data_IF_508472589261
#
_entry.id   IF_508472589261
#
_cell.length_a   1.000
_cell.length_b   1.000
_cell.length_c   1.000
_cell.angle_alpha   90.00
_cell.angle_beta   90.00
_cell.angle_gamma   90.00
#
_symmetry.space_group_name_H-M   'P 1'
#
loop_
_entity.id
_entity.type
_entity.pdbx_description
1 polymer ?
#
# COMPACT_ATOMS: atom_id res chain seq x y z
N UNK A 1 4.11 19.92 13.77
CA UNK A 1 2.88 19.65 13.55
C UNK A 1 2.90 18.44 12.29
N UNK A 2 2.04 17.25 12.27
CA UNK A 2 1.96 16.50 11.45
C UNK A 2 1.04 16.97 10.09
N UNK A 3 1.81 16.82 8.84
CA UNK A 3 1.45 17.08 7.77
C UNK A 3 0.34 15.99 7.21
N UNK A 4 -1.03 16.00 7.62
CA UNK A 4 -2.22 14.94 7.49
C UNK A 4 -2.38 14.68 5.35
N UNK A 5 -2.09 15.64 4.73
CA UNK A 5 -2.27 15.55 3.22
C UNK A 5 -0.98 14.57 2.83
N UNK A 6 0.43 14.79 3.27
CA UNK A 6 1.34 14.37 3.19
C UNK A 6 1.47 12.72 3.73
N UNK A 7 0.36 12.71 4.83
CA UNK A 7 0.69 11.02 5.02
C UNK A 7 -0.45 10.69 4.21
N UNK A 8 -1.61 11.39 3.85
CA UNK A 8 -2.23 10.55 3.14
C UNK A 8 -1.85 10.05 1.42
N UNK A 9 -1.00 11.23 1.33
CA UNK A 9 -0.19 10.91 0.09
C UNK A 9 0.62 9.50 0.29
N UNK A 10 1.13 9.96 1.31
CA UNK A 10 2.68 8.09 1.63
C UNK A 10 1.44 7.10 1.91
N UNK A 11 0.65 7.19 2.06
CA UNK A 11 -0.43 6.23 1.96
C UNK A 11 -0.89 5.40 0.83
N UNK A 12 -0.95 6.25 -0.21
CA UNK A 12 -1.21 6.15 -1.47
C UNK A 12 0.04 5.26 -2.28
N UNK A 13 0.83 5.69 -1.78
CA UNK A 13 2.39 5.69 -2.58
C UNK A 13 2.23 3.82 -2.25
N UNK A 14 2.44 3.62 -1.10
CA UNK A 14 2.50 2.13 -0.52
C UNK A 14 1.29 1.79 -1.02
N UNK A 15 0.16 1.63 -1.62
CA UNK A 15 -0.38 0.97 -1.96
C UNK A 15 0.04 0.96 -3.90
N UNK A 16 0.53 2.02 -4.21
CA UNK A 16 1.02 2.06 -5.23
C UNK A 16 2.11 1.17 -5.61
N UNK A 17 2.95 1.17 -4.48
CA UNK A 17 4.61 0.29 -3.81
C UNK A 17 3.89 -1.38 -3.95
N UNK A 18 2.72 -1.84 -3.38
CA UNK A 18 2.18 -3.47 -3.43
C UNK A 18 2.18 -3.72 -5.16
N UNK A 19 1.36 -2.86 -5.62
CA UNK A 19 0.98 -2.81 -7.73
C UNK A 19 2.27 -2.99 -8.56
N UNK A 20 3.48 -2.36 -7.89
CA UNK A 20 4.58 -2.04 -8.46
C UNK A 20 5.57 -3.14 -8.30
N UNK A 21 5.88 -3.55 -6.86
CA UNK A 21 5.93 -5.05 -6.85
C UNK A 21 5.32 -6.50 -6.77
N UNK A 22 4.03 -6.08 -7.23
CA UNK A 22 3.49 -7.87 -7.92
C UNK A 22 4.02 -7.64 -8.92
N UNK A 23 3.82 -6.46 -9.92
CA UNK A 23 4.39 -6.47 -11.31
C UNK A 23 5.38 -7.17 -11.31
N UNK A 24 6.68 -6.53 -10.68
CA UNK A 24 7.42 -6.97 -10.46
C UNK A 24 7.57 -8.54 -10.49
N UNK A 25 7.55 -9.19 -9.73
CA UNK A 25 7.40 -10.42 -8.96
C UNK A 25 6.34 -11.58 -10.60
N UNK A 26 5.28 -10.92 -11.10
CA UNK A 26 5.17 -11.82 -12.39
C UNK A 26 5.93 -11.94 -13.45
N UNK A 27 6.52 -10.74 -13.46
CA UNK A 27 7.78 -10.47 -14.82
C UNK A 27 8.91 -11.10 -14.64
N UNK A 28 9.29 -11.09 -13.46
CA UNK A 28 10.37 -12.25 -12.97
C UNK A 28 10.53 -13.54 -12.46
N UNK A 29 9.48 -13.57 -11.34
CA UNK A 29 9.11 -14.78 -10.88
C UNK A 29 10.10 -14.87 -9.45
N UNK A 30 10.86 -13.56 -9.34
CA UNK A 30 11.70 -13.69 -8.03
C UNK A 30 10.53 -13.14 -6.71
N UNK A 31 10.66 -14.26 -5.31
CA UNK A 31 9.72 -14.61 -4.41
C UNK A 31 9.91 -12.82 -3.78
N UNK A 32 11.19 -12.62 -3.48
CA UNK A 32 11.78 -10.83 -3.27
C UNK A 32 10.83 -9.77 -3.67
N UNK A 33 10.33 -9.41 -4.58
CA UNK A 33 9.41 -8.45 -5.54
C UNK A 33 7.96 -9.04 -4.57
N UNK A 34 7.57 -10.34 -4.22
CA UNK A 34 6.43 -10.29 -3.62
C UNK A 34 6.83 -10.48 -1.80
N UNK A 35 7.31 -10.78 -1.08
CA UNK A 35 7.81 -10.04 0.02
C UNK A 35 8.03 -8.98 0.15
N UNK A 36 8.64 -8.32 -0.82
CA UNK A 36 7.87 -6.30 -0.80
C UNK A 36 7.02 -6.06 -0.75
N UNK A 37 6.35 -6.57 -1.77
CA UNK A 37 4.76 -6.28 -1.58
C UNK A 37 4.06 -6.56 -0.42
N UNK A 38 4.12 -7.39 0.40
CA UNK A 38 3.62 -7.77 1.40
C UNK A 38 3.95 -6.83 2.50
N UNK A 39 5.32 -6.18 2.54
CA UNK A 39 5.82 -5.26 3.39
C UNK A 39 5.18 -3.82 3.07
N UNK A 40 4.85 -3.58 1.92
CA UNK A 40 4.53 -2.38 1.77
C UNK A 40 3.12 -2.21 1.83
N UNK A 41 2.14 -3.72 1.62
CA UNK A 41 0.73 -4.21 2.82
C UNK A 41 0.79 -3.24 3.87
N UNK A 42 1.57 -4.17 4.37
CA UNK A 42 2.18 -3.95 5.99
C UNK A 42 2.43 -2.58 6.83
N UNK A 43 2.99 -2.09 5.67
CA UNK A 43 3.25 -0.30 5.97
C UNK A 43 2.24 0.30 5.69
N UNK A 44 1.09 0.30 4.56
CA UNK A 44 0.05 0.74 4.04
C UNK A 44 -1.14 0.61 5.63
N UNK A 45 -1.28 -0.76 6.16
CA UNK A 45 -2.08 -1.12 7.36
C UNK A 45 -2.10 -0.18 8.49
N UNK A 46 -0.48 -0.13 8.57
CA UNK A 46 0.42 0.42 10.37
C UNK A 46 -0.06 2.03 9.43
N UNK A 47 0.04 2.73 8.39
CA UNK A 47 -0.34 4.32 8.26
C UNK A 47 -1.70 4.13 7.96
N UNK A 48 -2.57 3.74 7.97
CA UNK A 48 -4.20 3.92 7.66
C UNK A 48 -4.28 3.71 9.10
N UNK A 49 -4.37 3.05 10.14
CA UNK A 49 -4.41 3.16 11.28
C UNK A 49 -4.31 4.41 12.25
N UNK A 50 -3.34 4.82 11.76
CA UNK A 50 -2.66 5.78 12.71
C UNK A 50 -3.33 7.52 11.94
N UNK A 51 -3.48 7.18 10.81
CA UNK A 51 -4.52 8.38 10.31
C UNK A 51 -6.01 8.34 10.37
N UNK A 52 -6.26 7.30 10.61
CA UNK A 52 -8.19 6.54 10.73
C UNK A 52 -8.23 7.08 12.07
N UNK A 53 -7.44 6.86 13.02
CA UNK A 53 -7.54 7.71 14.51
C UNK A 53 -7.24 8.65 14.81
N UNK A 54 -6.61 9.45 13.73
CA UNK A 54 -6.87 11.22 14.01
C UNK A 54 -7.90 11.45 13.23
N UNK A 55 -8.28 10.48 12.74
CA UNK A 55 -9.95 11.29 12.28
C UNK A 55 -9.78 12.44 10.75
N UNK A 56 -8.32 12.34 10.02
CA UNK A 56 -8.02 12.37 9.09
C UNK A 56 -7.45 11.66 7.76
N UNK A 57 -8.26 10.62 7.73
CA UNK A 57 -8.55 9.24 6.11
C UNK A 57 -9.08 10.43 5.32
N UNK A 58 -8.05 10.23 3.99
CA UNK A 58 -9.19 10.56 2.92
C UNK A 58 -9.58 9.55 2.05
N UNK A 59 -9.98 9.49 1.30
CA UNK A 59 -10.82 8.18 0.49
C UNK A 59 -9.35 7.85 -0.51
N UNK A 60 -9.23 6.50 -0.25
CA UNK A 60 -7.81 5.76 -1.23
C UNK A 60 -8.90 4.05 -1.76
N UNK A 61 -10.16 4.03 -1.30
CA UNK A 61 -10.70 2.64 -1.90
C UNK A 61 -10.30 2.12 -2.65
N UNK A 62 -10.20 3.06 -4.15
CA UNK A 62 -9.48 2.19 -5.70
C UNK A 62 -8.10 1.94 -5.41
N UNK A 63 -7.11 2.53 -5.24
CA UNK A 63 -6.08 2.10 -4.93
C UNK A 63 -5.88 1.23 -3.89
N UNK A 64 -6.59 0.59 -2.74
CA UNK A 64 -6.11 0.15 -1.80
C UNK A 64 -6.77 -1.24 -2.26
N UNK A 65 -8.13 -1.09 -3.23
CA UNK A 65 -8.91 -2.54 -3.49
C UNK A 65 -7.84 -2.89 -4.38
N UNK A 66 -7.26 -2.40 -5.12
CA UNK A 66 -5.95 -2.35 -6.46
C UNK A 66 -5.57 -3.31 -5.85
N UNK A 67 -4.38 -3.12 -4.49
CA UNK A 67 -3.38 -3.35 -4.37
C UNK A 67 -3.65 -4.76 -3.44
N UNK A 68 -4.88 -4.80 -2.75
CA UNK A 68 -5.29 -6.10 -2.00
C UNK A 68 -6.02 -7.10 -3.10
N UNK A 69 -6.64 -7.09 -4.38
CA UNK A 69 -6.21 -7.25 -5.30
C UNK A 69 -5.19 -8.29 -6.26
N UNK A 70 -4.34 -7.70 -6.05
CA UNK A 70 -2.87 -8.28 -6.38
C UNK A 70 -2.67 -9.10 -6.14
N UNK A 71 -2.10 -8.52 -4.24
CA UNK A 71 -1.61 -9.33 -3.67
C UNK A 71 -2.29 -10.95 -3.72
N UNK A 72 -3.54 -10.71 -3.65
CA UNK A 72 -4.58 -12.25 -3.50
C UNK A 72 -4.43 -13.09 -4.36
N UNK A 73 -3.86 -12.44 -5.51
CA UNK A 73 -3.53 -13.15 -7.09
C UNK A 73 -2.25 -13.71 -7.06
N UNK A 74 -1.39 -13.22 -6.15
CA UNK A 74 0.08 -13.99 -6.21
C UNK A 74 0.18 -14.78 -4.67
#
# INVERSE_FOLDING_TARGET
MLDYKKLNEHLDEEYQGVLEYVDLYKKTNEGIFKDMAREEMTHAKHLEWYITKAGELTDHAKTKAAAEKALNEV
#
